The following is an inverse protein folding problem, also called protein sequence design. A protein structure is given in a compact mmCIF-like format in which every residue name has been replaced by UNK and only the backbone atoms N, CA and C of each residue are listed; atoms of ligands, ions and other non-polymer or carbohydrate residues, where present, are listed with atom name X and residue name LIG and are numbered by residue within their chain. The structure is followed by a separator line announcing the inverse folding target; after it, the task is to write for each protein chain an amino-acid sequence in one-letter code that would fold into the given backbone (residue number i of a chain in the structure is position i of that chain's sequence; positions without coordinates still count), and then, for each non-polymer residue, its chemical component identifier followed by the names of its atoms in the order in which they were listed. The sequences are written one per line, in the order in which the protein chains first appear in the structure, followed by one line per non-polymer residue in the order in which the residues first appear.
data_IF_803926245769
#
_entry.id   IF_803926245769
#
_cell.length_a   1.000
_cell.length_b   1.000
_cell.length_c   1.000
_cell.angle_alpha   90.00
_cell.angle_beta   90.00
_cell.angle_gamma   90.00
#
_symmetry.space_group_name_H-M   'P 1'
#
loop_
_entity.id
_entity.type
_entity.pdbx_description
1 polymer ?
#
# COMPACT_ATOMS: atom_id res chain seq x y z
N UNK A 1 20.31 5.60 36.34
CA UNK A 1 20.59 6.05 34.95
C UNK A 1 20.41 5.13 33.66
N UNK A 2 19.70 6.19 32.89
CA UNK A 2 19.41 5.22 31.53
C UNK A 2 20.68 4.73 30.83
N UNK A 3 20.75 3.29 30.51
CA UNK A 3 21.81 2.90 29.84
C UNK A 3 21.39 2.02 28.27
N UNK A 4 22.24 2.80 27.25
CA UNK A 4 21.93 2.18 25.96
C UNK A 4 23.43 1.30 25.26
N UNK A 5 22.73 0.56 24.72
CA UNK A 5 23.88 -0.71 24.00
C UNK A 5 23.33 -1.22 22.92
N UNK A 6 24.08 -1.72 21.56
CA UNK A 6 23.86 -2.74 20.72
C UNK A 6 24.19 -3.92 21.26
N UNK A 7 23.32 -4.63 20.89
CA UNK A 7 22.79 -6.31 20.81
C UNK A 7 22.21 -7.26 20.03
N UNK A 8 22.15 -8.38 19.59
CA UNK A 8 21.39 -9.52 19.13
C UNK A 8 20.27 -9.74 19.63
N UNK A 9 18.87 -9.32 19.47
CA UNK A 9 17.20 -9.67 19.86
C UNK A 9 17.32 -10.96 19.34
N UNK A 10 17.43 -12.10 19.96
CA UNK A 10 17.24 -13.18 19.75
C UNK A 10 15.52 -13.17 20.40
N UNK A 11 15.37 -15.13 19.67
CA UNK A 11 13.60 -15.64 20.03
C UNK A 11 13.89 -15.62 21.15
N UNK A 12 14.73 -15.96 22.50
CA UNK A 12 14.49 -16.38 23.68
C UNK A 12 14.60 -14.60 24.44
N UNK A 13 15.46 -13.82 24.06
CA UNK A 13 15.33 -12.58 24.60
C UNK A 13 13.83 -12.12 24.16
N UNK A 14 13.17 -12.10 23.14
CA UNK A 14 11.89 -11.32 22.86
C UNK A 14 11.26 -12.22 23.34
N UNK A 15 11.26 -13.24 23.97
CA UNK A 15 10.27 -13.77 25.00
C UNK A 15 10.28 -13.41 25.91
N UNK A 16 11.52 -13.66 26.59
CA UNK A 16 11.95 -13.10 28.25
C UNK A 16 11.04 -11.06 27.92
N UNK A 17 11.26 -10.84 27.00
CA UNK A 17 10.73 -8.87 27.33
C UNK A 17 9.15 -9.05 27.01
N UNK A 18 8.69 -10.41 26.72
CA UNK A 18 7.51 -10.16 25.96
C UNK A 18 7.11 -10.59 27.19
N UNK A 19 7.09 -11.21 27.98
CA UNK A 19 6.71 -11.94 29.42
C UNK A 19 6.45 -10.78 30.53
N UNK A 20 7.12 -9.97 30.51
CA UNK A 20 6.97 -8.56 31.28
C UNK A 20 6.30 -7.42 30.51
N UNK A 21 5.44 -7.83 29.97
CA UNK A 21 4.96 -6.63 28.54
C UNK A 21 2.97 -7.01 29.00
N UNK A 22 3.13 -6.20 30.06
CA UNK A 22 1.87 -6.34 30.79
C UNK A 22 0.55 -4.94 30.49
N UNK A 23 1.55 -3.99 30.58
CA UNK A 23 0.76 -2.95 30.07
C UNK A 23 1.07 -2.15 28.66
N UNK A 24 1.40 -2.69 27.51
CA UNK A 24 1.62 -2.21 26.27
C UNK A 24 0.35 -2.21 25.33
N UNK A 25 0.43 -1.39 23.98
CA UNK A 25 -0.64 -0.95 23.70
C UNK A 25 -1.15 -2.44 22.60
N UNK A 26 -2.09 -2.35 22.28
CA UNK A 26 -3.01 -3.54 21.77
C UNK A 26 -2.02 -3.83 20.56
N UNK A 27 -1.62 -5.52 20.05
CA UNK A 27 -0.74 -5.71 19.29
C UNK A 27 -1.51 -5.57 17.40
N UNK A 28 -0.79 -4.93 16.48
CA UNK A 28 -1.32 -4.80 15.30
C UNK A 28 -0.23 -5.87 14.56
N UNK A 29 -1.37 -7.01 13.86
CA UNK A 29 -1.17 -7.93 13.79
C UNK A 29 0.00 -7.55 12.08
N UNK A 30 -0.75 -6.95 11.27
CA UNK A 30 -0.18 -6.52 10.35
C UNK A 30 1.16 -6.36 10.67
N UNK A 31 1.61 -5.26 11.47
CA UNK A 31 2.54 -4.76 12.24
C UNK A 31 3.86 -5.87 12.14
N UNK A 32 3.60 -7.07 12.93
CA UNK A 32 4.36 -8.18 13.37
C UNK A 32 4.22 -8.71 12.07
N UNK A 33 3.73 -9.17 10.83
CA UNK A 33 3.57 -9.83 9.70
C UNK A 33 4.81 -9.12 8.60
N UNK A 34 4.91 -7.44 8.65
CA UNK A 34 5.68 -6.83 8.37
C UNK A 34 7.17 -7.15 8.45
N UNK A 35 7.23 -6.96 10.01
CA UNK A 35 8.21 -7.00 10.56
C UNK A 35 9.21 -8.70 10.24
N UNK A 36 8.36 -10.14 10.38
CA UNK A 36 8.42 -11.03 10.23
C UNK A 36 9.36 -11.35 8.64
N UNK A 37 8.29 -10.41 7.68
CA UNK A 37 8.66 -10.56 6.41
C UNK A 37 10.04 -9.58 6.41
N UNK A 38 10.26 -8.85 6.77
CA UNK A 38 11.53 -8.01 6.59
C UNK A 38 12.71 -8.87 7.10
N UNK A 39 12.70 -9.29 7.81
CA UNK A 39 13.81 -10.29 8.96
C UNK A 39 13.94 -11.37 8.47
N UNK A 40 12.80 -12.29 7.83
CA UNK A 40 12.86 -13.69 6.67
C UNK A 40 13.66 -13.26 5.42
N UNK A 41 13.29 -11.84 4.80
CA UNK A 41 14.08 -11.68 3.71
C UNK A 41 15.40 -11.17 3.89
N UNK A 42 16.08 -11.25 4.54
CA UNK A 42 17.34 -9.95 5.34
C UNK A 42 17.17 -8.78 4.93
N UNK A 43 16.18 -8.24 4.79
CA UNK A 43 15.80 -6.60 4.95
C UNK A 43 15.70 -5.66 5.75
N UNK A 44 16.06 -6.22 7.25
CA UNK A 44 15.84 -5.86 8.33
C UNK A 44 17.25 -4.48 8.34
N UNK A 45 16.86 -3.34 8.16
CA UNK A 45 18.12 -1.98 7.55
C UNK A 45 18.32 -1.94 9.39
N UNK A 46 17.86 -2.00 10.24
CA UNK A 46 17.67 -1.92 11.88
C UNK A 46 16.92 -0.60 11.65
N UNK A 47 16.13 0.09 12.87
CA UNK A 47 15.96 1.09 13.41
C UNK A 47 16.63 2.40 14.10
N UNK A 48 16.58 3.48 14.07
CA UNK A 48 16.78 4.34 14.84
C UNK A 48 16.31 4.26 16.77
N UNK A 49 15.38 3.64 16.20
CA UNK A 49 14.49 3.72 18.06
C UNK A 49 15.12 2.50 18.59
N UNK A 50 15.37 2.86 19.78
CA UNK A 50 15.94 1.29 20.47
C UNK A 50 14.61 0.64 20.82
N UNK A 51 14.76 -0.88 21.47
CA UNK A 51 13.95 -1.40 22.02
C UNK A 51 14.56 -0.77 23.53
N UNK A 52 13.27 -0.41 24.09
CA UNK A 52 13.33 -0.23 25.47
C UNK A 52 12.65 -1.21 26.53
N UNK A 53 13.30 -1.04 27.64
CA UNK A 53 12.61 -1.53 28.51
C UNK A 53 13.26 -0.92 29.66
N UNK A 54 12.86 -1.71 31.30
CA UNK A 54 13.15 -1.24 32.67
C UNK A 54 14.18 -1.85 33.30
N UNK A 55 14.92 -1.76 33.73
CA UNK A 55 15.56 -2.21 34.69
C UNK A 55 15.31 -3.58 35.37
N UNK A 56 13.82 -3.41 36.05
CA UNK A 56 13.01 -4.91 36.28
C UNK A 56 12.63 -5.47 35.55
N UNK A 57 12.84 -5.43 33.60
CA UNK A 57 12.90 -6.50 32.42
C UNK A 57 11.30 -5.83 32.23
N UNK A 58 10.44 -5.29 32.22
CA UNK A 58 9.14 -4.62 31.86
C UNK A 58 9.78 -4.01 30.59
N UNK A 59 8.72 -4.47 29.85
CA UNK A 59 9.04 -3.47 28.22
C UNK A 59 8.17 -2.44 27.73
N UNK A 60 8.76 -1.15 27.39
CA UNK A 60 8.66 0.09 27.37
C UNK A 60 8.19 -0.03 25.98
N UNK A 61 8.99 -0.32 24.64
CA UNK A 61 8.56 -0.19 23.30
C UNK A 61 9.64 -1.68 22.67
N UNK A 62 8.92 -1.99 21.87
CA UNK A 62 9.30 -2.96 20.70
C UNK A 62 8.63 -4.35 21.11
N UNK A 63 7.82 -4.18 21.12
CA UNK A 63 6.61 -5.31 21.36
C UNK A 63 6.66 -6.08 19.81
N UNK A 64 6.36 -5.17 19.30
CA UNK A 64 5.80 -5.65 17.94
C UNK A 64 7.43 -6.39 17.09
N UNK A 65 8.40 -5.72 17.27
CA UNK A 65 9.82 -6.35 16.36
C UNK A 65 10.32 -7.98 17.35
N UNK A 66 10.20 -7.72 18.52
CA UNK A 66 10.10 -8.97 19.21
C UNK A 66 9.16 -10.14 18.95
N UNK A 67 7.99 -9.47 18.62
CA UNK A 67 7.17 -10.58 17.85
C UNK A 67 7.56 -10.88 16.44
N UNK A 68 8.03 -9.84 15.46
CA UNK A 68 8.88 -10.29 14.55
C UNK A 68 9.93 -11.31 14.17
N UNK A 69 10.64 -11.04 15.23
CA UNK A 69 11.96 -11.57 15.79
C UNK A 69 11.28 -13.33 15.88
N UNK A 70 10.48 -13.43 16.53
CA UNK A 70 9.96 -15.09 17.32
C UNK A 70 8.84 -15.31 15.77
N UNK A 71 8.02 -14.68 14.71
CA UNK A 71 7.34 -14.96 13.49
C UNK A 71 8.58 -15.48 12.39
N UNK A 72 9.95 -14.60 12.19
CA UNK A 72 10.64 -15.15 11.66
C UNK A 72 11.58 -16.04 12.05
N UNK A 73 12.06 -16.79 13.39
CA UNK A 73 12.62 -17.29 14.13
C UNK A 73 13.97 -17.31 13.83
N UNK A 74 14.44 -15.61 13.41
CA UNK A 74 15.49 -15.28 12.91
C UNK A 74 16.15 -14.21 14.04
N UNK A 75 17.28 -13.80 15.05
CA UNK A 75 17.84 -13.18 14.96
C UNK A 75 18.04 -11.69 14.84
N UNK A 76 18.18 -10.37 14.99
CA UNK A 76 18.65 -9.58 14.80
C UNK A 76 19.60 -8.42 15.24
N UNK A 77 20.28 -7.50 14.72
CA UNK A 77 20.79 -6.56 15.29
C UNK A 77 19.93 -5.14 15.88
N UNK A 78 19.85 -4.56 17.08
CA UNK A 78 18.89 -3.82 17.48
C UNK A 78 20.10 -2.79 18.33
N UNK A 79 19.50 -1.87 18.73
CA UNK A 79 20.03 -0.98 20.14
C UNK A 79 18.78 -1.24 21.37
N UNK A 80 19.40 -1.02 22.12
CA UNK A 80 18.85 -1.44 23.73
C UNK A 80 18.68 -0.05 24.60
N UNK A 81 17.41 0.28 24.90
CA UNK A 81 17.88 1.76 25.93
C UNK A 81 17.40 1.00 27.44
N UNK A 82 17.95 0.32 28.60
CA UNK A 82 17.71 0.15 29.51
C UNK A 82 17.13 1.51 30.30
N UNK A 83 16.08 1.88 30.89
CA UNK A 83 16.15 2.86 31.87
C UNK A 83 15.18 2.69 33.09
N UNK A 84 14.99 2.98 34.12
CA UNK A 84 14.85 3.43 35.72
C UNK A 84 13.45 2.53 35.62
N UNK A 85 12.69 2.07 36.76
CA UNK A 85 11.11 1.73 36.84
C UNK A 85 10.42 2.77 37.04
N UNK A 86 11.31 3.55 37.44
CA UNK A 86 10.17 4.72 38.03
C UNK A 86 10.12 5.52 36.75
N UNK A 87 10.68 5.63 35.89
CA UNK A 87 10.58 6.43 34.41
C UNK A 87 9.40 5.80 33.48
N UNK A 88 8.99 4.61 33.52
CA UNK A 88 8.26 3.97 32.79
C UNK A 88 7.13 4.53 32.29
N UNK A 89 6.31 5.07 33.31
CA UNK A 89 4.97 5.99 33.08
C UNK A 89 5.80 7.27 31.92
N UNK A 90 6.82 8.23 32.18
CA UNK A 90 6.94 9.22 31.62
C UNK A 90 7.49 8.86 30.36
N UNK A 91 8.32 7.92 30.02
CA UNK A 91 8.61 7.26 28.90
C UNK A 91 7.56 6.86 28.15
N UNK A 92 6.83 6.09 28.95
CA UNK A 92 5.46 5.55 27.79
C UNK A 92 4.92 6.70 27.16
N UNK A 93 4.42 7.45 27.94
CA UNK A 93 3.94 8.77 27.89
C UNK A 93 4.20 9.82 26.09
N UNK A 94 5.32 9.51 26.24
CA UNK A 94 5.96 10.62 25.08
C UNK A 94 6.44 9.70 23.72
N UNK A 95 6.44 8.04 24.21
CA UNK A 95 6.33 7.70 22.72
C UNK A 95 5.26 7.09 22.07
N UNK A 96 5.28 7.55 20.56
CA UNK A 96 4.44 7.62 19.86
C UNK A 96 3.54 8.82 19.64
N UNK A 97 3.70 10.17 20.10
CA UNK A 97 3.37 11.36 19.86
C UNK A 97 3.88 11.38 18.25
N UNK A 98 4.59 11.07 17.78
CA UNK A 98 5.19 11.51 16.55
C UNK A 98 4.39 11.09 15.09
N UNK A 99 4.06 11.85 14.57
CA UNK A 99 3.45 11.47 12.78
C UNK A 99 4.26 10.16 12.15
N UNK A 100 3.83 9.15 12.43
CA UNK A 100 3.90 8.31 10.98
C UNK A 100 4.52 8.25 9.69
N UNK A 101 5.62 8.44 9.49
CA UNK A 101 5.67 8.68 8.08
C UNK A 101 5.02 7.88 7.21
N UNK A 102 4.59 8.40 6.05
CA UNK A 102 3.84 7.72 5.05
C UNK A 102 4.55 7.03 4.17
N UNK A 103 4.27 6.18 3.05
CA UNK A 103 5.15 5.44 1.99
C UNK A 103 5.09 6.80 1.26
N UNK A 104 5.04 7.75 0.82
CA UNK A 104 5.11 8.92 -0.33
C UNK A 104 6.16 9.79 0.24
N UNK A 105 5.67 9.92 2.05
CA UNK A 105 7.06 11.01 3.13
C UNK A 105 8.42 9.88 2.90
N UNK A 106 8.42 8.73 2.95
CA UNK A 106 9.22 7.84 2.73
C UNK A 106 10.18 7.35 1.53
N UNK A 107 9.57 7.49 0.60
CA UNK A 107 10.14 7.53 -0.66
C UNK A 107 9.83 9.11 -1.84
N UNK A 108 10.06 9.85 -0.82
CA UNK A 108 9.97 12.07 -1.44
C UNK A 108 8.91 11.77 -2.25
N UNK A 109 8.09 11.21 -2.66
CA UNK A 109 6.81 11.59 -3.68
C UNK A 109 5.35 11.16 -3.65
N UNK A 110 4.83 11.61 -4.33
CA UNK A 110 3.51 12.46 -4.62
C UNK A 110 2.46 11.40 -3.86
N UNK A 111 1.61 11.28 -3.06
CA UNK A 111 0.91 10.12 -2.34
C UNK A 111 -0.39 9.84 -3.53
N UNK A 112 -0.67 10.81 -4.49
CA UNK A 112 -1.13 10.62 -5.41
C UNK A 112 -0.72 9.45 -6.43
N UNK A 113 0.43 9.06 -6.68
CA UNK A 113 1.47 8.22 -7.20
C UNK A 113 1.55 7.06 -6.86
N UNK A 114 2.36 7.30 -5.22
CA UNK A 114 2.51 6.13 -4.46
C UNK A 114 0.94 5.64 -4.19
N UNK A 115 -0.19 6.05 -3.81
CA UNK A 115 -1.07 5.01 -3.61
C UNK A 115 -1.82 4.64 -4.29
N UNK A 116 -1.90 4.41 -6.23
CA UNK A 116 -2.48 3.65 -7.08
C UNK A 116 -1.38 2.27 -7.07
N UNK A 117 0.19 2.76 -6.90
CA UNK A 117 0.90 1.73 -6.88
C UNK A 117 0.72 0.37 -5.76
N UNK A 118 0.55 0.96 -4.30
CA UNK A 118 0.54 0.16 -3.22
C UNK A 118 -0.82 -0.11 -3.16
N UNK A 119 -1.76 0.19 -4.19
CA UNK A 119 -2.83 -0.65 -4.56
C UNK A 119 -3.23 -1.78 -5.32
N UNK A 120 -2.61 -1.68 -6.28
CA UNK A 120 -1.95 -2.74 -7.29
C UNK A 120 -1.22 -4.07 -6.43
N UNK A 121 0.06 -3.58 -5.86
CA UNK A 121 0.71 -4.94 -4.82
C UNK A 121 -0.71 -5.00 -4.33
N UNK A 122 -1.59 -4.87 -3.49
CA UNK A 122 -2.70 -5.68 -3.20
C UNK A 122 -3.84 -6.17 -3.73
N UNK A 123 -3.97 -5.50 -5.01
CA UNK A 123 -5.52 -6.10 -5.49
C UNK A 123 -4.38 -6.91 -6.47
N UNK A 124 -3.22 -7.09 -6.68
CA UNK A 124 -2.96 -8.20 -8.54
C UNK A 124 -2.35 -8.95 -7.60
N UNK A 125 -0.98 -8.57 -6.54
CA UNK A 125 -0.38 -9.22 -6.20
C UNK A 125 -0.26 -9.86 -4.66
N UNK A 126 -1.06 -9.41 -4.06
CA UNK A 126 -1.58 -9.99 -3.04
C UNK A 126 -0.47 -9.71 -1.87
N UNK A 127 -0.07 -8.37 -2.01
CA UNK A 127 1.07 -7.70 -1.07
C UNK A 127 0.05 -7.53 0.33
N UNK A 128 -0.29 -7.59 1.15
CA UNK A 128 -1.24 -6.91 1.98
C UNK A 128 -0.70 -5.39 3.12
N UNK A 129 0.96 -5.51 3.13
CA UNK A 129 1.33 -4.15 3.76
C UNK A 129 2.05 -4.00 2.67
N UNK A 130 2.18 -3.28 1.40
CA UNK A 130 3.08 -2.88 0.85
C UNK A 130 4.22 -1.64 1.60
N UNK A 131 5.75 -2.23 1.39
CA UNK A 131 6.80 -1.49 2.14
C UNK A 131 7.49 -0.38 0.78
N UNK A 132 8.45 0.25 1.11
CA UNK A 132 9.14 0.94 0.29
C UNK A 132 9.69 0.35 -0.72
N UNK A 133 10.63 -0.67 -0.50
CA UNK A 133 11.29 -1.86 -1.10
C UNK A 133 10.20 -2.08 -2.61
N UNK A 134 8.81 -2.81 -1.95
CA UNK A 134 8.00 -3.05 -2.88
C UNK A 134 7.33 -2.54 -4.02
N UNK A 135 7.45 -1.05 -3.12
CA UNK A 135 7.19 0.16 -4.02
C UNK A 135 8.38 0.71 -4.80
N UNK A 136 8.93 1.01 -4.48
CA UNK A 136 9.77 1.63 -5.35
C UNK A 136 10.68 1.19 -6.83
N UNK A 137 10.44 -0.51 -7.18
CA UNK A 137 11.10 -0.89 -8.42
C UNK A 137 9.84 -0.48 -9.92
N UNK A 138 8.50 -0.23 -8.56
CA UNK A 138 7.24 0.06 -9.67
C UNK A 138 7.62 1.45 -9.99
N UNK A 139 8.08 2.54 -8.65
CA UNK A 139 7.68 3.68 -8.91
C UNK A 139 9.14 4.21 -10.00
N UNK A 140 9.99 3.83 -9.78
CA UNK A 140 11.17 4.15 -10.72
C UNK A 140 11.32 3.48 -12.28
N UNK A 141 10.01 2.63 -12.30
CA UNK A 141 9.34 2.12 -13.55
C UNK A 141 8.27 2.79 -14.84
N UNK A 142 7.87 2.21 -15.52
CA UNK A 142 6.80 2.73 -16.45
C UNK A 142 5.60 2.87 -15.56
N UNK A 143 5.60 2.06 -14.69
CA UNK A 143 3.94 2.60 -14.09
C UNK A 143 4.29 3.99 -12.97
N UNK A 144 5.34 4.12 -12.69
CA UNK A 144 6.04 5.57 -11.82
C UNK A 144 5.28 6.20 -12.89
N UNK A 145 5.97 6.27 -14.19
CA UNK A 145 5.77 7.27 -15.22
C UNK A 145 4.36 7.72 -15.41
N UNK A 146 3.97 6.68 -16.02
CA UNK A 146 2.31 7.33 -16.37
C UNK A 146 2.19 7.50 -15.31
N UNK A 147 1.80 7.09 -14.02
CA UNK A 147 1.03 7.77 -12.40
C UNK A 147 1.49 9.23 -12.36
N UNK A 148 2.94 9.59 -12.54
CA UNK A 148 3.04 10.77 -12.76
C UNK A 148 2.33 11.89 -13.58
N UNK A 149 2.02 11.03 -15.12
CA UNK A 149 1.69 12.12 -16.20
C UNK A 149 -0.24 11.95 -15.82
N UNK A 150 -0.71 11.42 -15.04
CA UNK A 150 -2.28 11.25 -14.71
C UNK A 150 -2.19 12.19 -13.28
N UNK A 151 -1.18 12.21 -12.67
CA UNK A 151 -1.61 13.04 -11.88
C UNK A 151 -1.43 14.50 -11.79
N UNK A 152 -0.70 14.89 -13.25
CA UNK A 152 -0.53 16.49 -13.46
C UNK A 152 -1.61 16.59 -14.29
N UNK A 153 -2.73 15.82 -14.43
CA UNK A 153 -3.96 16.19 -15.06
C UNK A 153 -4.81 17.20 -13.74
N UNK A 154 -5.22 18.32 -14.35
CA UNK A 154 -6.20 18.91 -13.46
C UNK A 154 -7.39 18.98 -14.11
N UNK A 155 -7.97 18.07 -12.37
CA UNK A 155 -9.38 17.58 -12.80
C UNK A 155 -10.02 18.00 -11.40
N UNK A 156 -11.25 18.22 -11.92
CA UNK A 156 -12.54 18.79 -11.07
C UNK A 156 -13.51 17.65 -10.57
N UNK A 157 -13.66 16.75 -11.58
CA UNK A 157 -14.50 15.63 -11.15
C UNK A 157 -13.82 14.52 -10.34
N UNK A 158 -13.96 14.80 -8.95
CA UNK A 158 -13.11 13.97 -8.01
C UNK A 158 -13.01 12.28 -8.25
N UNK A 159 -14.13 11.89 -9.15
CA UNK A 159 -13.87 10.10 -9.52
C UNK A 159 -12.24 9.89 -10.31
N UNK A 160 -12.31 10.80 -11.02
CA UNK A 160 -10.92 10.61 -12.00
C UNK A 160 -9.32 11.19 -11.14
N UNK A 161 -9.50 11.40 -10.12
CA UNK A 161 -8.70 11.50 -8.70
C UNK A 161 -8.23 10.31 -7.88
N UNK A 162 -9.17 9.26 -7.76
CA UNK A 162 -9.25 8.32 -6.88
C UNK A 162 -8.75 7.51 -7.48
N UNK A 163 -7.48 6.70 -6.26
CA UNK A 163 -6.39 5.96 -6.44
C UNK A 163 -7.12 4.42 -7.29
N UNK A 164 -7.95 4.02 -7.46
CA UNK A 164 -8.46 2.55 -7.79
C UNK A 164 -8.70 3.15 -9.64
N UNK A 165 -8.96 4.42 -10.09
CA UNK A 165 -9.30 4.73 -10.99
C UNK A 165 -7.80 5.05 -12.06
N UNK A 166 -7.03 5.73 -11.31
CA UNK A 166 -5.58 6.17 -11.83
C UNK A 166 -4.55 4.31 -12.07
N UNK A 167 -5.08 3.43 -10.89
CA UNK A 167 -4.74 2.52 -10.87
C UNK A 167 -4.96 1.95 -12.20
N UNK A 168 -6.65 1.78 -12.85
CA UNK A 168 -6.97 1.08 -13.91
C UNK A 168 -6.16 1.47 -15.25
N UNK A 169 -6.21 3.14 -15.14
CA UNK A 169 -5.61 3.65 -16.08
C UNK A 169 -4.38 3.25 -16.94
N UNK A 170 -3.47 3.44 -16.00
CA UNK A 170 -1.80 2.71 -15.44
C UNK A 170 -2.03 1.47 -15.76
N UNK A 171 -2.95 0.62 -15.42
CA UNK A 171 -2.53 -0.89 -15.71
C UNK A 171 -3.09 -1.26 -17.15
N UNK A 172 -4.58 -0.48 -17.65
CA UNK A 172 -4.88 -0.65 -18.79
C UNK A 172 -3.65 -0.37 -20.19
N UNK A 173 -3.02 0.87 -20.14
CA UNK A 173 -2.15 1.17 -20.86
C UNK A 173 -0.72 0.12 -20.21
N UNK A 174 0.01 -0.46 -19.29
CA UNK A 174 0.73 -1.20 -19.57
C UNK A 174 0.61 -2.51 -19.90
N UNK A 175 -0.83 -3.01 -19.88
CA UNK A 175 -1.07 -4.49 -20.54
C UNK A 175 -1.95 -3.67 -22.00
N UNK A 176 -1.43 -3.07 -22.85
CA UNK A 176 -1.41 -2.51 -24.08
C UNK A 176 -3.06 -2.21 -24.38
N UNK A 177 -4.09 -2.47 -23.10
CA UNK A 177 -5.63 -2.35 -23.34
C UNK A 177 -5.81 -1.32 -24.15
N UNK A 178 -4.97 -0.15 -24.21
CA UNK A 178 -5.47 1.65 -24.82
C UNK A 178 -4.03 1.97 -24.74
N UNK A 179 -3.74 2.54 -26.28
CA UNK A 179 -3.16 3.56 -26.33
C UNK A 179 -2.28 4.58 -25.23
N UNK A 180 -1.56 4.98 -24.49
CA UNK A 180 -1.18 5.87 -23.78
C UNK A 180 -1.44 7.32 -23.88
N UNK A 181 -1.50 8.30 -25.15
CA UNK A 181 -1.50 9.30 -25.66
C UNK A 181 -3.22 8.91 -26.37
N UNK A 182 -4.05 8.18 -26.05
CA UNK A 182 -5.30 8.07 -25.95
C UNK A 182 -6.45 7.82 -24.18
N UNK A 183 -5.29 7.16 -24.00
CA UNK A 183 -5.55 7.03 -22.31
C UNK A 183 -5.59 8.59 -21.88
N UNK A 184 -4.17 9.76 -21.95
CA UNK A 184 -4.20 10.91 -21.42
C UNK A 184 -5.46 11.43 -22.23
N UNK A 185 -5.23 11.77 -23.11
CA UNK A 185 -6.36 12.79 -23.77
C UNK A 185 -7.98 12.00 -22.80
N UNK A 186 -8.11 10.87 -22.84
CA UNK A 186 -9.26 10.51 -22.42
C UNK A 186 -10.01 11.32 -20.92
N UNK A 187 -8.61 10.56 -19.86
CA UNK A 187 -8.50 11.50 -18.83
C UNK A 187 -8.51 12.92 -18.96
N UNK A 188 -7.95 13.67 -19.39
CA UNK A 188 -8.33 14.91 -19.89
C UNK A 188 -9.64 15.51 -20.25
N UNK A 189 -10.39 14.83 -21.31
CA UNK A 189 -11.74 15.41 -21.55
C UNK A 189 -12.71 15.02 -20.24
N UNK A 190 -12.63 13.72 -19.70
CA UNK A 190 -13.13 13.40 -18.89
C UNK A 190 -12.72 14.22 -17.17
N UNK A 191 -11.96 14.92 -17.35
CA UNK A 191 -11.53 15.95 -16.05
C UNK A 191 -11.99 17.67 -16.48
N UNK A 192 -11.68 18.06 -17.69
CA UNK A 192 -12.54 18.89 -18.09
C UNK A 192 -13.12 19.54 -18.68
N UNK A 193 -13.88 17.97 -19.36
CA UNK A 193 -15.37 18.86 -20.08
C UNK A 193 -16.30 17.89 -19.44
N UNK A 194 -17.35 18.97 -19.81
CA UNK A 194 -19.16 18.58 -19.05
C UNK A 194 -19.57 17.11 -19.56
N UNK A 195 -19.96 16.55 -18.53
CA UNK A 195 -20.53 14.98 -18.91
C UNK A 195 -21.15 14.48 -20.04
N UNK A 196 -21.97 15.53 -20.65
CA UNK A 196 -22.39 15.57 -22.26
C UNK A 196 -21.22 15.39 -22.90
N UNK A 197 -20.36 15.69 -22.95
CA UNK A 197 -19.31 15.56 -24.10
C UNK A 197 -18.34 14.29 -23.62
N UNK A 198 -18.34 13.89 -22.74
CA UNK A 198 -18.09 12.30 -22.62
C UNK A 198 -18.37 11.28 -23.54
N UNK A 199 -17.17 10.45 -24.08
CA UNK A 199 -17.78 9.52 -24.12
C UNK A 199 -18.90 8.34 -23.64
N UNK A 200 -19.87 7.51 -24.31
CA UNK A 200 -21.07 7.29 -23.26
C UNK A 200 -20.77 6.43 -22.52
N UNK A 201 -19.82 5.09 -22.70
CA UNK A 201 -19.60 4.12 -21.84
C UNK A 201 -18.68 4.72 -20.43
N UNK A 202 -18.24 5.92 -20.71
CA UNK A 202 -17.43 6.97 -19.10
C UNK A 202 -18.47 7.55 -18.92
N UNK A 203 -19.61 8.14 -19.48
CA UNK A 203 -20.49 8.64 -18.40
C UNK A 203 -21.73 7.97 -18.11
N UNK A 204 -21.67 6.51 -18.58
CA UNK A 204 -22.23 5.42 -17.53
C UNK A 204 -21.58 5.04 -16.69
N UNK A 205 -19.99 5.05 -16.44
CA UNK A 205 -19.36 4.76 -16.09
C UNK A 205 -19.61 5.52 -14.57
N UNK A 206 -19.24 6.91 -14.85
CA UNK A 206 -19.63 7.98 -13.21
C UNK A 206 -20.86 7.44 -13.12
N UNK A 207 -22.08 7.51 -14.17
CA UNK A 207 -23.50 7.21 -13.45
C UNK A 207 -23.48 5.94 -12.37
N UNK A 208 -22.64 4.72 -13.12
CA UNK A 208 -23.00 3.83 -11.99
C UNK A 208 -21.72 3.61 -10.77
N UNK A 209 -20.67 4.50 -10.58
CA UNK A 209 -19.93 4.67 -9.57
C UNK A 209 -19.96 6.00 -8.65
N UNK A 210 -21.41 6.84 -9.08
CA UNK A 210 -21.88 7.74 -8.24
C UNK A 210 -22.93 7.56 -7.85
N UNK A 211 -23.99 6.69 -8.12
CA UNK A 211 -25.33 6.81 -8.07
C UNK A 211 -25.37 5.86 -6.89
N UNK A 212 -26.09 6.91 -6.06
CA UNK A 212 -26.40 5.94 -4.26
C UNK A 212 -27.37 4.38 -4.41
N UNK A 213 -28.10 4.76 -5.63
CA UNK A 213 -29.20 3.79 -5.74
C UNK A 213 -28.33 2.30 -6.43
N UNK A 214 -27.66 1.88 -7.24
CA UNK A 214 -26.11 1.31 -7.45
C UNK A 214 -25.62 0.75 -6.23
N UNK A 215 -25.83 -0.35 -5.30
CA UNK A 215 -25.37 -0.94 -4.54
C UNK A 215 -24.24 -1.44 -5.21
N UNK A 216 -23.12 -0.44 -5.49
CA UNK A 216 -21.78 -0.91 -5.67
C UNK A 216 -21.56 -1.67 -4.64
N UNK A 217 -21.75 -3.37 -4.86
CA UNK A 217 -21.47 -4.40 -3.29
C UNK A 217 -19.92 -4.05 -2.62
N UNK A 218 -20.06 -3.61 -1.33
CA UNK A 218 -19.21 -3.71 -0.06
C UNK A 218 -18.96 -2.07 0.21
N UNK A 219 -18.16 -2.01 1.42
CA UNK A 219 -17.49 -0.74 1.71
C UNK A 219 -16.07 -0.68 1.84
N UNK A 220 -15.54 0.28 1.56
CA UNK A 220 -13.46 0.33 1.76
C UNK A 220 -13.06 -0.76 0.76
N UNK A 221 -12.18 -1.94 0.54
CA UNK A 221 -11.19 -2.40 0.00
C UNK A 221 -12.20 -2.99 -1.14
N UNK A 222 -13.51 -3.45 -0.76
CA UNK A 222 -14.34 -3.88 -2.04
C UNK A 222 -14.98 -2.67 -3.11
N UNK A 223 -15.40 -1.85 -2.66
CA UNK A 223 -15.50 -0.86 -3.29
C UNK A 223 -14.69 -0.12 -4.33
N UNK A 224 -13.21 -0.14 -3.68
CA UNK A 224 -12.45 0.30 -4.57
C UNK A 224 -11.86 -0.53 -5.67
N UNK A 225 -11.84 -2.14 -5.07
CA UNK A 225 -11.95 -3.00 -6.30
C UNK A 225 -12.57 -3.36 -7.60
N UNK A 226 -14.25 -2.80 -6.61
CA UNK A 226 -14.95 -2.88 -7.92
C UNK A 226 -15.09 -1.71 -8.59
N UNK A 227 -14.42 -0.62 -8.25
CA UNK A 227 -14.36 0.86 -9.31
C UNK A 227 -12.93 0.67 -10.11
N UNK A 228 -11.96 -0.12 -9.54
CA UNK A 228 -11.02 -0.61 -10.02
C UNK A 228 -10.96 -1.10 -11.71
N UNK A 229 -11.99 -2.68 -10.99
CA UNK A 229 -12.77 -3.55 -12.33
C UNK A 229 -13.53 -3.14 -13.37
N UNK A 230 -14.23 -2.17 -13.31
CA UNK A 230 -15.21 -1.08 -14.07
C UNK A 230 -14.45 -0.44 -14.86
N UNK A 231 -13.50 0.62 -14.16
CA UNK A 231 -12.97 1.24 -15.34
C UNK A 231 -11.74 0.65 -16.13
N UNK A 232 -11.52 -0.40 -15.75
CA UNK A 232 -10.59 -1.37 -16.30
C UNK A 232 -11.38 -1.55 -17.81
N UNK A 233 -12.09 -2.47 -17.30
CA UNK A 233 -13.11 -3.42 -18.15
C UNK A 233 -13.50 -1.25 -19.10
N UNK A 234 -13.95 -0.80 -19.02
CA UNK A 234 -14.17 0.52 -19.73
C UNK A 234 -13.16 1.06 -20.68
N UNK A 235 -12.13 1.01 -19.82
CA UNK A 235 -10.90 1.21 -20.54
C UNK A 235 -9.93 0.29 -21.52
N UNK A 236 -10.36 -0.94 -21.56
CA UNK A 236 -10.28 -2.15 -22.60
C UNK A 236 -11.21 -2.47 -23.71
N UNK A 237 -12.08 -1.74 -23.43
CA UNK A 237 -13.58 -1.39 -24.69
C UNK A 237 -13.55 -0.27 -24.87
N UNK A 238 -13.00 0.89 -24.89
CA UNK A 238 -12.55 2.05 -24.55
C UNK A 238 -12.98 2.35 -26.96
N UNK A 239 -12.80 1.59 -27.24
CA UNK A 239 -12.95 1.53 -28.83
C UNK A 239 -13.56 0.20 -29.45
N UNK A 240 -14.60 -0.68 -28.57
CA UNK A 240 -14.75 -1.34 -29.21
C UNK A 240 -16.31 -1.35 -29.44
N UNK A 241 -16.90 -0.30 -29.37
CA UNK A 241 -17.99 0.31 -29.64
C UNK A 241 -19.06 -0.54 -28.26
N UNK A 242 -18.72 -0.66 -27.39
CA UNK A 242 -19.32 -1.54 -26.09
C UNK A 242 -20.18 -0.33 -25.75
N UNK A 243 -21.39 -0.31 -25.03
CA UNK A 243 -21.77 0.84 -24.91
C UNK A 243 -22.66 0.69 -22.99
N UNK A 244 -21.81 -0.83 -22.76
CA UNK A 244 -22.14 -1.55 -21.45
C UNK A 244 -21.07 -1.70 -20.35
N UNK A 245 -21.41 -1.86 -19.16
CA UNK A 245 -20.17 -2.29 -18.45
C UNK A 245 -20.52 -3.42 -17.42
N UNK A 246 -20.36 -4.57 -18.01
CA UNK A 246 -20.52 -5.73 -17.55
C UNK A 246 -19.40 -6.91 -17.10
N UNK A 247 -18.88 -6.50 -15.76
CA UNK A 247 -17.54 -7.36 -14.95
C UNK A 247 -18.31 -8.78 -14.63
N UNK A 248 -18.27 -9.41 -15.44
CA UNK A 248 -18.53 -11.06 -15.11
C UNK A 248 -17.36 -11.65 -14.34
N UNK A 249 -17.40 -12.88 -13.37
CA UNK A 249 -16.26 -13.47 -13.09
C UNK A 249 -15.12 -13.98 -14.06
N UNK A 250 -15.55 -14.44 -15.35
CA UNK A 250 -14.49 -14.57 -16.43
C UNK A 250 -13.66 -12.85 -16.48
N UNK A 251 -14.28 -12.11 -16.49
CA UNK A 251 -13.46 -10.96 -17.30
C UNK A 251 -12.59 -10.44 -16.06
N UNK A 252 -13.26 -10.95 -14.71
CA UNK A 252 -12.33 -10.65 -13.21
C UNK A 252 -11.11 -11.13 -13.03
N UNK A 253 -10.96 -12.66 -13.38
CA UNK A 253 -9.63 -13.24 -13.29
C UNK A 253 -8.95 -12.79 -14.70
N UNK A 254 -9.51 -12.93 -16.04
CA UNK A 254 -8.65 -12.09 -16.92
C UNK A 254 -8.03 -10.91 -16.86
N UNK A 255 -8.83 -9.90 -16.42
CA UNK A 255 -7.99 -8.64 -15.91
C UNK A 255 -7.09 -8.95 -14.79
N UNK A 256 -7.17 -9.66 -13.72
CA UNK A 256 -5.99 -10.13 -12.74
C UNK A 256 -4.92 -10.60 -13.26
N UNK A 257 -5.26 -11.13 -14.15
CA UNK A 257 -3.90 -12.42 -14.98
C UNK A 257 -3.06 -11.05 -15.62
N UNK A 258 -3.61 -10.43 -16.41
CA UNK A 258 -3.39 -9.24 -17.44
C UNK A 258 -2.73 -8.28 -16.69
N UNK A 259 -3.14 -7.67 -15.55
CA UNK A 259 -2.22 -6.81 -14.33
C UNK A 259 -0.88 -7.91 -14.23
N UNK A 260 -1.45 -8.30 -13.58
CA UNK A 260 -0.51 -9.28 -13.07
C UNK A 260 0.97 -9.62 -13.92
N UNK A 261 0.23 -10.19 -15.29
CA UNK A 261 1.33 -10.74 -16.38
C UNK A 261 2.01 -8.46 -16.69
N UNK A 262 1.52 -8.24 -17.08
CA UNK A 262 1.54 -6.55 -16.87
C UNK A 262 3.11 -5.82 -15.81
N UNK A 263 2.72 -6.14 -14.93
CA UNK A 263 3.39 -5.81 -13.56
C UNK A 263 4.75 -6.57 -13.47
N UNK A 264 4.32 -8.02 -13.87
CA UNK A 264 6.03 -9.28 -13.89
C UNK A 264 6.48 -8.46 -14.88
N UNK A 265 6.27 -8.59 -16.00
CA UNK A 265 7.03 -8.42 -17.23
C UNK A 265 8.24 -6.90 -16.93
N UNK A 266 7.65 -5.84 -16.23
CA UNK A 266 7.86 -4.42 -16.08
C UNK A 266 8.65 -4.70 -14.83
N UNK A 267 8.73 -5.62 -14.04
CA UNK A 267 9.74 -5.70 -12.38
C UNK A 267 9.83 -7.01 -12.24
N UNK A 268 10.75 -8.40 -12.95
CA UNK A 268 10.17 -9.42 -12.84
C UNK A 268 11.31 -9.62 -11.45
N UNK A 269 12.21 -8.78 -11.46
CA UNK A 269 13.50 -8.93 -10.12
C UNK A 269 12.18 -8.87 -8.80
N UNK A 270 11.05 -8.03 -8.64
CA UNK A 270 10.47 -8.15 -7.54
C UNK A 270 9.80 -9.80 -6.74
N UNK A 271 9.86 -10.57 -7.86
CA UNK A 271 8.68 -11.64 -7.65
C UNK A 271 9.38 -13.12 -7.46
N UNK A 272 11.06 -12.53 -7.45
CA UNK A 272 12.05 -14.11 -6.97
C UNK A 272 12.24 -13.46 -5.89
#
# INVERSE_FOLDING_TARGET
MQTDYEGLLTVDRSNELLANNHTNRPVKPHVVKRYTRQIKKDRWTGTPVPIIYTNTGRLVDGQHRCLGVIGANKPINVKFSVIPDERYEEVYRVLDIGATRTLGDALREDKNVIKPIAFLLRAALAVPSPETDDVEPFLNGDLGDILRRLVNIKSEAGLWRKTPFRAAVASAILAEKIDEGKAISLVTTLSTQPINEWPPLFAKLYMQLTNKETKLNGSGRSLENDTFMRSYYALSNFESGVTTIRCYASFRRDMKFDVYTALYQKSPEIFD
#
